data_IF_440679919980
#
_entry.id   IF_440679919980
#
_cell.length_a   1.000
_cell.length_b   1.000
_cell.length_c   1.000
_cell.angle_alpha   90.00
_cell.angle_beta   90.00
_cell.angle_gamma   90.00
#
_symmetry.space_group_name_H-M   'P 1'
#
loop_
_entity.id
_entity.type
_entity.pdbx_description
1 polymer ?
#
# COMPACT_ATOMS: atom_id res chain seq x y z
N UNK A 1 -32.24 -17.11 5.39
CA UNK A 1 -32.30 -15.56 4.13
C UNK A 1 -31.48 -16.35 3.11
N UNK A 2 -31.43 -17.00 2.31
CA UNK A 2 -30.38 -17.47 1.50
C UNK A 2 -30.27 -17.18 -0.09
N UNK A 3 -31.23 -15.93 -1.01
CA UNK A 3 -31.46 -16.53 -2.14
C UNK A 3 -31.17 -15.02 -3.07
N UNK A 4 -30.20 -13.73 -2.66
CA UNK A 4 -30.13 -12.27 -3.19
C UNK A 4 -28.61 -12.28 -4.16
N UNK A 5 -27.96 -13.33 -3.49
CA UNK A 5 -26.29 -13.30 -4.31
C UNK A 5 -26.15 -13.81 -5.63
N UNK A 6 -26.94 -14.46 -6.04
CA UNK A 6 -27.10 -14.61 -7.87
C UNK A 6 -27.20 -14.18 -8.50
N UNK A 7 -27.33 -12.77 -7.99
CA UNK A 7 -27.59 -11.81 -9.53
C UNK A 7 -26.14 -10.41 -10.06
N UNK A 8 -25.38 -10.15 -9.06
CA UNK A 8 -23.91 -10.11 -9.45
C UNK A 8 -22.89 -11.00 -10.00
N UNK A 9 -23.44 -12.04 -10.79
CA UNK A 9 -22.05 -12.61 -11.10
C UNK A 9 -22.59 -12.57 -12.89
N UNK A 10 -23.35 -12.45 -13.26
CA UNK A 10 -23.91 -11.94 -15.02
C UNK A 10 -23.39 -10.55 -15.60
N UNK A 11 -22.61 -9.67 -14.75
CA UNK A 11 -22.78 -8.16 -15.52
C UNK A 11 -21.36 -8.19 -16.27
N UNK A 12 -21.07 -8.28 -17.84
CA UNK A 12 -20.35 -8.10 -17.99
C UNK A 12 -18.88 -7.45 -17.91
N UNK A 13 -19.06 -5.53 -17.25
CA UNK A 13 -18.16 -5.49 -16.35
C UNK A 13 -17.92 -5.75 -15.52
N UNK A 14 -18.56 -6.52 -14.77
CA UNK A 14 -17.93 -7.24 -13.19
C UNK A 14 -17.49 -8.06 -13.33
N UNK A 15 -17.20 -8.84 -14.65
CA UNK A 15 -16.49 -9.83 -14.48
C UNK A 15 -15.35 -9.76 -15.11
N UNK A 16 -15.47 -8.68 -15.77
CA UNK A 16 -13.59 -8.31 -16.72
C UNK A 16 -13.19 -7.50 -15.16
N UNK A 17 -13.77 -7.02 -14.58
CA UNK A 17 -12.66 -6.32 -13.28
C UNK A 17 -12.85 -7.10 -12.10
N UNK A 18 -13.25 -8.42 -12.62
CA UNK A 18 -13.17 -9.52 -10.89
C UNK A 18 -11.87 -9.99 -11.77
N UNK A 19 -11.46 -10.77 -12.97
CA UNK A 19 -10.72 -10.99 -13.41
C UNK A 19 -9.31 -10.26 -13.41
N UNK A 20 -9.65 -9.12 -13.28
CA UNK A 20 -8.47 -7.72 -13.63
C UNK A 20 -7.89 -8.01 -11.60
N UNK A 21 -8.53 -8.43 -11.23
CA UNK A 21 -8.15 -8.09 -9.03
C UNK A 21 -7.71 -9.54 -9.38
N UNK A 22 -8.27 -10.48 -10.07
CA UNK A 22 -7.85 -11.82 -9.73
C UNK A 22 -6.24 -11.78 -10.34
N UNK A 23 -6.30 -11.76 -11.23
CA UNK A 23 -4.55 -11.49 -12.08
C UNK A 23 -3.50 -10.75 -11.39
N UNK A 24 -4.06 -9.52 -10.82
CA UNK A 24 -3.44 -8.65 -9.76
C UNK A 24 -3.29 -9.28 -8.44
N UNK A 25 -3.95 -10.01 -7.87
CA UNK A 25 -3.30 -10.45 -6.84
C UNK A 25 -2.80 -11.97 -7.13
N UNK A 26 -2.24 -12.36 -7.97
CA UNK A 26 -2.05 -13.48 -8.07
C UNK A 26 -0.43 -13.19 -8.51
N UNK A 27 -0.31 -12.21 -9.41
CA UNK A 27 1.06 -11.44 -9.72
C UNK A 27 1.45 -10.91 -8.24
N UNK A 28 1.15 -10.65 -6.97
CA UNK A 28 1.23 -9.78 -6.21
C UNK A 28 2.10 -10.89 -5.25
N UNK A 29 0.66 -12.27 -5.23
CA UNK A 29 1.45 -13.11 -4.38
C UNK A 29 2.93 -13.79 -4.76
N UNK A 30 2.42 -14.04 -6.09
CA UNK A 30 3.84 -14.70 -6.45
C UNK A 30 4.90 -13.79 -6.37
N UNK A 31 5.17 -12.43 -6.27
CA UNK A 31 6.16 -11.68 -5.72
C UNK A 31 6.05 -11.90 -4.65
N UNK A 32 5.49 -11.91 -3.59
CA UNK A 32 5.98 -12.37 -2.20
C UNK A 32 6.36 -13.51 -1.98
N UNK A 33 5.77 -14.53 -2.74
CA UNK A 33 6.02 -15.86 -2.48
C UNK A 33 7.95 -16.19 -2.80
N UNK A 34 7.99 -15.35 -4.16
CA UNK A 34 9.85 -15.29 -4.59
C UNK A 34 10.46 -14.39 -3.38
N UNK A 35 10.26 -13.38 -3.28
CA UNK A 35 11.13 -12.77 -2.25
C UNK A 35 10.96 -13.69 -0.70
N UNK A 36 10.27 -14.39 -0.37
CA UNK A 36 9.89 -14.83 0.65
C UNK A 36 11.17 -16.13 0.93
N UNK A 37 11.25 -16.76 -0.20
CA UNK A 37 11.67 -18.06 -0.57
C UNK A 37 13.25 -17.54 -0.88
N UNK A 38 13.31 -16.65 -1.45
CA UNK A 38 15.12 -15.83 -1.25
C UNK A 38 15.21 -15.40 -0.08
N UNK A 39 14.86 -14.88 0.79
CA UNK A 39 15.03 -14.73 2.65
C UNK A 39 15.07 -16.18 3.15
N UNK A 40 14.47 -16.93 2.92
CA UNK A 40 14.72 -18.59 3.56
C UNK A 40 15.68 -19.20 3.08
N UNK A 41 16.15 -19.09 2.23
CA UNK A 41 17.49 -19.50 1.92
C UNK A 41 18.94 -18.92 1.95
N UNK A 42 18.75 -17.95 2.45
CA UNK A 42 19.65 -17.20 3.40
C UNK A 42 19.76 -17.42 5.20
N UNK A 43 18.28 -17.52 5.87
CA UNK A 43 17.88 -17.83 7.02
C UNK A 43 18.56 -18.89 7.77
N UNK A 44 19.66 -18.62 8.41
CA UNK A 44 20.47 -19.38 9.46
C UNK A 44 19.67 -19.35 10.80
N UNK A 45 18.51 -20.51 10.56
CA UNK A 45 17.41 -20.90 11.58
C UNK A 45 18.00 -21.40 13.28
N UNK A 46 19.42 -21.36 13.50
CA UNK A 46 20.13 -21.92 14.71
C UNK A 46 20.48 -20.94 15.13
N UNK A 47 20.69 -19.54 14.81
CA UNK A 47 21.42 -18.85 15.07
C UNK A 47 20.84 -17.53 15.85
N UNK A 48 21.53 -17.14 16.77
CA UNK A 48 20.42 -16.35 18.21
C UNK A 48 20.70 -14.98 18.03
N UNK A 49 20.63 -14.77 16.47
CA UNK A 49 21.39 -13.00 16.35
C UNK A 49 19.40 -12.69 16.04
N UNK A 50 20.02 -11.51 16.54
CA UNK A 50 18.21 -10.79 16.09
C UNK A 50 17.69 -10.70 14.40
N UNK A 51 16.29 -11.24 14.22
CA UNK A 51 16.57 -11.07 12.82
C UNK A 51 16.33 -9.86 11.81
N UNK A 52 16.98 -9.81 10.84
CA UNK A 52 17.17 -8.69 9.55
C UNK A 52 15.86 -8.16 9.10
N UNK A 53 14.78 -8.44 9.14
CA UNK A 53 13.60 -8.52 9.25
C UNK A 53 12.15 -8.73 9.89
N UNK A 54 11.28 -8.36 9.39
CA UNK A 54 9.85 -8.56 10.29
C UNK A 54 9.77 -10.20 9.61
N UNK A 55 10.06 -10.37 8.59
CA UNK A 55 9.96 -12.20 7.65
C UNK A 55 10.35 -13.44 8.17
N UNK A 56 11.61 -12.51 8.54
CA UNK A 56 12.69 -13.47 8.96
C UNK A 56 12.36 -13.82 10.50
N UNK A 57 11.80 -13.09 11.00
CA UNK A 57 10.90 -13.10 12.45
C UNK A 57 10.00 -14.17 12.80
N UNK A 58 8.98 -13.86 11.50
CA UNK A 58 8.07 -14.72 11.41
C UNK A 58 8.52 -15.99 10.88
N UNK A 59 9.13 -16.16 10.22
CA UNK A 59 9.65 -17.57 9.63
C UNK A 59 10.53 -18.16 10.88
N UNK A 60 10.93 -17.63 11.75
CA UNK A 60 11.69 -18.25 12.67
C UNK A 60 10.82 -18.36 13.91
N UNK A 61 9.88 -17.91 13.92
CA UNK A 61 8.84 -18.31 15.30
C UNK A 61 8.11 -19.27 14.34
N UNK A 62 7.77 -19.49 12.89
CA UNK A 62 7.46 -20.98 12.27
C UNK A 62 8.26 -21.97 12.37
N UNK A 63 9.41 -22.04 12.53
CA UNK A 63 10.49 -23.10 12.74
C UNK A 63 10.09 -23.22 14.19
N UNK A 64 10.79 -22.38 15.24
CA UNK A 64 10.33 -22.85 16.54
C UNK A 64 9.05 -23.40 17.01
N UNK A 65 7.71 -23.48 16.09
CA UNK A 65 6.65 -23.80 16.97
C UNK A 65 6.11 -25.12 15.70
N UNK A 66 7.15 -25.83 14.90
CA UNK A 66 7.13 -26.60 14.08
C UNK A 66 7.17 -28.02 14.92
N UNK A 67 5.96 -28.76 14.58
CA UNK A 67 5.77 -30.29 15.55
C UNK A 67 4.83 -29.75 17.07
N UNK A 68 4.61 -28.34 17.26
CA UNK A 68 3.59 -28.14 17.77
C UNK A 68 2.06 -28.34 17.79
N UNK A 69 1.39 -28.87 18.06
CA UNK A 69 0.15 -28.42 17.70
C UNK A 69 -0.87 -27.07 18.28
N UNK A 70 -1.80 -26.92 17.65
CA UNK A 70 -2.64 -25.64 17.91
C UNK A 70 -2.10 -24.27 17.70
N UNK A 71 -0.20 -23.65 17.15
CA UNK A 71 -0.03 -22.86 16.57
C UNK A 71 -0.86 -21.86 15.67
N UNK A 72 -1.04 -20.88 15.31
CA UNK A 72 -2.08 -19.92 14.40
C UNK A 72 -1.00 -19.58 13.18
N UNK A 73 0.78 -19.85 13.39
CA UNK A 73 1.39 -19.33 12.34
C UNK A 73 1.86 -20.35 11.42
N UNK A 74 1.27 -19.68 10.23
CA UNK A 74 1.13 -20.14 9.00
C UNK A 74 1.99 -19.36 7.59
N UNK A 75 2.59 -19.95 6.82
CA UNK A 75 2.96 -19.32 5.69
C UNK A 75 2.15 -18.62 4.95
N UNK A 76 0.69 -18.69 4.90
CA UNK A 76 -0.21 -18.37 4.38
C UNK A 76 -0.76 -16.97 4.88
N UNK A 77 -0.55 -17.17 6.38
CA UNK A 77 -0.92 -15.55 7.45
C UNK A 77 0.11 -14.93 6.84
N UNK A 78 1.76 -15.25 6.82
CA UNK A 78 2.84 -14.30 6.51
C UNK A 78 2.52 -13.74 5.23
N UNK A 79 1.93 -14.09 4.29
CA UNK A 79 1.87 -13.42 2.68
C UNK A 79 0.69 -12.34 3.25
N UNK A 80 -0.40 -13.19 3.72
CA UNK A 80 -1.66 -11.87 4.54
C UNK A 80 -0.88 -10.73 4.86
N UNK A 81 -0.15 -11.06 6.07
CA UNK A 81 -0.12 -9.63 6.77
C UNK A 81 1.16 -8.64 6.06
N UNK A 82 2.19 -9.54 5.29
CA UNK A 82 2.78 -8.98 4.45
C UNK A 82 2.36 -7.70 3.39
N UNK A 83 1.16 -8.56 2.72
CA UNK A 83 0.28 -7.75 2.07
C UNK A 83 -0.35 -6.61 2.46
N UNK A 84 -1.30 -7.09 3.77
CA UNK A 84 -1.61 -5.95 4.28
C UNK A 84 -1.25 -4.99 4.44
N UNK A 85 0.39 -5.01 5.60
CA UNK A 85 1.35 -3.98 5.63
C UNK A 85 1.64 -3.00 4.13
N UNK A 86 2.02 -3.70 3.33
CA UNK A 86 2.11 -3.06 2.03
C UNK A 86 0.99 -1.86 1.39
N UNK A 87 -0.01 -2.60 1.37
CA UNK A 87 -1.27 -2.09 0.92
C UNK A 87 -1.36 -0.76 1.86
N UNK A 88 -1.61 -0.78 3.22
CA UNK A 88 -1.31 0.26 4.13
C UNK A 88 -0.98 1.33 3.92
N UNK A 89 0.59 0.93 3.75
CA UNK A 89 1.32 2.21 3.42
C UNK A 89 1.72 2.43 2.40
N UNK A 90 1.64 2.09 1.22
CA UNK A 90 1.59 2.35 -0.06
C UNK A 90 0.61 3.70 -0.23
N UNK A 91 -0.92 2.88 -0.22
CA UNK A 91 -2.19 3.85 -0.39
C UNK A 91 -1.95 5.33 0.31
N UNK A 92 -1.91 5.10 1.79
CA UNK A 92 -1.46 6.57 2.86
C UNK A 92 -1.17 7.55 2.60
N UNK A 93 0.86 6.88 2.60
CA UNK A 93 1.66 7.58 1.85
C UNK A 93 1.66 8.25 0.26
N UNK A 94 1.16 7.58 -0.56
CA UNK A 94 0.99 8.41 -2.17
C UNK A 94 -0.26 9.28 -2.29
N UNK A 95 -1.15 8.93 -1.06
CA UNK A 95 -2.10 9.80 -1.02
C UNK A 95 -1.29 11.10 -0.38
N UNK A 96 -0.62 10.70 0.77
CA UNK A 96 -0.14 12.06 1.61
C UNK A 96 0.21 13.23 0.53
N UNK A 97 1.19 12.17 0.01
CA UNK A 97 2.13 13.16 -0.83
C UNK A 97 1.91 13.70 -2.19
N UNK A 98 0.24 12.89 -2.44
CA UNK A 98 -0.52 13.83 -3.62
C UNK A 98 -1.08 14.79 -2.75
N UNK A 99 -1.49 14.79 -1.93
CA UNK A 99 -2.16 16.27 -1.10
C UNK A 99 -1.12 17.23 -1.12
N UNK A 100 0.03 16.88 -0.26
CA UNK A 100 0.91 17.96 -0.11
C UNK A 100 1.63 18.37 -1.30
N UNK A 101 1.43 17.98 -2.31
CA UNK A 101 2.04 18.12 -3.53
C UNK A 101 1.42 19.46 -4.34
N UNK A 102 0.12 18.62 -4.28
CA UNK A 102 -1.56 19.46 -4.77
C UNK A 102 -1.54 20.87 -4.12
N UNK A 103 -1.80 20.92 -2.25
CA UNK A 103 -1.57 22.29 -1.84
C UNK A 103 -0.31 23.04 -2.07
N UNK A 104 0.57 22.59 -2.08
CA UNK A 104 1.93 23.21 -2.57
C UNK A 104 1.89 23.89 -3.98
N UNK A 105 0.98 23.35 -5.05
CA UNK A 105 0.88 24.13 -6.49
C UNK A 105 0.16 25.04 -5.92
N UNK A 106 -0.91 25.01 -4.92
CA UNK A 106 -2.14 25.84 -5.14
C UNK A 106 -1.37 27.03 -4.47
N UNK A 107 -0.66 27.08 -3.28
CA UNK A 107 -0.33 28.17 -2.74
C UNK A 107 0.87 28.91 -3.81
N UNK A 108 1.99 27.99 -4.35
CA UNK A 108 2.92 28.82 -5.34
C UNK A 108 2.03 29.39 -6.61
N UNK A 109 0.90 28.95 -6.56
CA UNK A 109 -0.02 29.60 -8.07
C UNK A 109 -1.00 30.74 -7.27
N UNK A 110 -1.03 30.76 -5.97
CA UNK A 110 -1.66 32.00 -5.17
C UNK A 110 -0.83 32.82 -4.88
N UNK A 111 0.26 33.09 -4.36
CA UNK A 111 1.15 33.69 -4.17
C UNK A 111 2.17 34.32 -5.92
N UNK A 112 1.87 33.52 -6.56
CA UNK A 112 2.53 34.07 -7.98
C UNK A 112 1.43 35.19 -8.87
N UNK A 113 0.02 34.64 -8.24
CA UNK A 113 -1.38 35.38 -8.45
C UNK A 113 -0.95 36.55 -7.70
N UNK A 114 -1.14 37.05 -6.25
CA UNK A 114 -0.59 38.00 -5.82
C UNK A 114 0.28 38.80 -6.18
N UNK A 115 1.62 38.25 -6.57
CA UNK A 115 2.46 39.54 -6.65
C UNK A 115 2.39 39.56 -8.39
N UNK A 116 1.78 38.60 -8.93
CA UNK A 116 1.56 39.74 -10.17
C UNK A 116 0.59 40.79 -10.72
N UNK A 117 -0.34 40.93 -9.10
CA UNK A 117 -1.73 41.47 -8.93
C UNK A 117 -1.38 43.09 -7.99
N UNK A 118 -0.04 42.77 -7.35
CA UNK A 118 0.56 44.22 -6.47
C UNK A 118 0.27 45.55 -7.30
N UNK A 119 0.94 45.39 -8.71
CA UNK A 119 1.23 46.37 -9.70
C UNK A 119 0.09 46.85 -10.06
N UNK A 120 -0.84 46.37 -10.14
CA UNK A 120 -1.92 46.81 -10.76
C UNK A 120 -2.84 47.47 -9.20
N UNK A 121 -2.79 47.22 -8.49
CA UNK A 121 -3.18 47.53 -7.17
C UNK A 121 -2.62 49.09 -6.96
N UNK A 122 -1.40 49.04 -6.53
CA UNK A 122 -0.86 50.44 -7.02
C UNK A 122 -1.51 51.35 -7.71
N UNK A 123 -1.46 51.24 -8.65
CA UNK A 123 -1.80 51.95 -9.87
C UNK A 123 -3.42 52.61 -9.83
N UNK A 124 -4.18 51.78 -9.11
CA UNK A 124 -5.71 51.98 -9.05
C UNK A 124 -5.80 52.58 -8.04
N UNK A 125 -4.76 52.40 -6.73
CA UNK A 125 -4.66 53.57 -5.44
C UNK A 125 -4.01 54.70 -5.52
N UNK A 126 -3.20 54.76 -6.96
CA UNK A 126 -2.90 55.50 -7.09
C UNK A 126 -3.42 56.72 -8.10
N UNK A 127 -4.52 56.07 -8.44
CA UNK A 127 -5.24 57.24 -9.06
C UNK A 127 -6.73 57.75 -8.63
N UNK A 128 -6.36 56.88 -7.36
CA UNK A 128 -8.09 57.89 -6.31
C UNK A 128 -7.56 58.45 -5.54
N UNK A 129 -5.97 59.12 -5.43
CA UNK A 129 -5.97 60.21 -4.25
C UNK A 129 -5.21 61.11 -4.41
#
# INVERSE_FOLDING_TARGET
MRRHFHLFGKLPYFKKFYDEIKKNKEDLYSFYDRHIQEHKAKIDFNHNAEPSDFCEAYLREIHKLEGQEGHYFSYKQLIAVLSALWLAGQETTATTLGIVLSVRRRIVRSCKLKDNLQPYERMIYSERS
#
